data_IF_264227538890
#
_entry.id   IF_264227538890
#
_cell.length_a   1.000
_cell.length_b   1.000
_cell.length_c   1.000
_cell.angle_alpha   90.00
_cell.angle_beta   90.00
_cell.angle_gamma   90.00
#
_symmetry.space_group_name_H-M   'P 1'
#
loop_
_entity.id
_entity.type
_entity.pdbx_description
1 polymer ?
#
# COMPACT_ATOMS: atom_id res chain seq x y z
N UNK A 1 23.90 -33.28 9.63
CA UNK A 1 24.15 -34.99 9.27
C UNK A 1 23.51 -35.48 10.26
N UNK A 2 22.65 -36.43 9.93
CA UNK A 2 22.57 -37.70 10.64
C UNK A 2 21.67 -38.39 9.59
N UNK A 3 22.00 -40.12 9.50
CA UNK A 3 21.78 -40.73 8.63
C UNK A 3 21.29 -42.17 9.39
N UNK A 4 20.22 -42.02 8.93
CA UNK A 4 18.97 -42.94 8.92
C UNK A 4 18.66 -44.05 7.46
N UNK A 5 19.43 -45.32 7.46
CA UNK A 5 19.78 -46.59 7.03
C UNK A 5 18.07 -47.06 7.26
N UNK A 6 17.52 -47.93 6.15
CA UNK A 6 16.43 -48.97 6.33
C UNK A 6 16.59 -50.35 5.88
N UNK A 7 16.84 -50.89 6.54
CA UNK A 7 16.83 -52.99 5.54
C UNK A 7 15.83 -53.19 5.32
N UNK A 8 16.20 -53.78 3.85
CA UNK A 8 15.02 -54.34 3.41
C UNK A 8 15.55 -55.87 3.12
N UNK A 9 14.82 -56.64 3.84
CA UNK A 9 14.75 -58.42 3.58
C UNK A 9 13.87 -58.72 2.64
N UNK A 10 14.86 -59.74 1.33
CA UNK A 10 13.78 -60.31 1.03
C UNK A 10 14.25 -62.18 0.87
N UNK A 11 12.82 -62.84 0.54
CA UNK A 11 12.97 -63.86 1.18
C UNK A 11 12.01 -65.04 0.42
N UNK A 12 12.50 -65.38 -0.67
CA UNK A 12 12.33 -66.37 -1.42
C UNK A 12 11.18 -67.92 -1.37
N UNK A 13 10.23 -67.64 -1.96
CA UNK A 13 9.18 -68.79 -1.79
C UNK A 13 9.78 -70.44 -3.03
N UNK A 14 9.91 -71.21 -2.44
CA UNK A 14 10.44 -72.76 -2.75
C UNK A 14 9.66 -73.29 -2.51
N UNK A 15 8.38 -74.47 -2.88
CA UNK A 15 7.90 -75.59 -2.48
C UNK A 15 7.76 -76.45 -3.37
N UNK A 16 8.87 -77.66 -3.28
CA UNK A 16 8.01 -78.96 -4.70
C UNK A 16 7.55 -79.85 -3.76
N UNK A 17 6.39 -80.74 -5.17
CA UNK A 17 6.12 -81.53 -5.17
C UNK A 17 6.16 -82.80 -4.83
N UNK A 18 5.28 -84.03 -4.47
CA UNK A 18 5.02 -85.10 -5.00
C UNK A 18 4.45 -86.01 -4.10
N UNK A 19 3.06 -86.46 -4.69
CA UNK A 19 2.06 -87.67 -5.48
C UNK A 19 2.10 -88.72 -4.49
N UNK A 20 0.94 -89.68 -4.71
CA UNK A 20 0.47 -90.83 -4.50
C UNK A 20 -1.00 -91.07 -4.07
N UNK A 21 -2.12 -91.87 -3.69
CA UNK A 21 -1.94 -92.88 -5.32
C UNK A 21 -3.50 -93.54 -5.59
N UNK A 22 -4.22 -93.24 -7.08
CA UNK A 22 -5.44 -94.63 -7.11
C UNK A 22 -6.55 -94.78 -6.63
N UNK A 23 -7.90 -95.04 -7.27
CA UNK A 23 -8.36 -95.45 -8.25
C UNK A 23 -9.85 -95.57 -8.16
N UNK A 24 -10.50 -96.19 -9.50
CA UNK A 24 -10.78 -95.39 -10.99
C UNK A 24 -12.41 -95.64 -10.71
N UNK A 25 -13.22 -94.66 -11.13
CA UNK A 25 -14.87 -95.32 -12.24
C UNK A 25 -14.92 -94.74 -13.36
N UNK A 26 -14.97 -95.01 -14.61
CA UNK A 26 -15.49 -94.53 -15.70
C UNK A 26 -16.79 -94.10 -15.69
N UNK A 27 -17.26 -92.76 -16.68
CA UNK A 27 -18.28 -92.42 -17.91
C UNK A 27 -17.89 -91.65 -18.28
N UNK A 28 -18.19 -91.74 -19.51
CA UNK A 28 -17.52 -90.92 -21.00
C UNK A 28 -18.52 -89.74 -21.17
N UNK A 29 -17.10 -88.28 -21.05
CA UNK A 29 -18.11 -87.16 -21.54
C UNK A 29 -16.65 -86.69 -21.74
N UNK A 30 -17.11 -85.59 -22.97
CA UNK A 30 -16.12 -84.84 -23.34
C UNK A 30 -14.73 -83.78 -23.04
N UNK A 31 -13.48 -83.67 -22.77
CA UNK A 31 -12.94 -82.82 -22.78
C UNK A 31 -13.38 -81.75 -21.97
N UNK A 32 -13.42 -81.40 -20.48
CA UNK A 32 -13.66 -80.53 -20.14
C UNK A 32 -12.42 -79.31 -20.27
N UNK A 33 -12.39 -78.40 -20.93
CA UNK A 33 -11.49 -77.52 -20.65
C UNK A 33 -11.39 -76.86 -19.66
N UNK A 34 -9.89 -76.53 -18.90
CA UNK A 34 -10.05 -76.29 -17.95
C UNK A 34 -10.16 -74.77 -17.54
N UNK A 35 -11.17 -74.66 -16.48
CA UNK A 35 -11.83 -73.14 -16.15
C UNK A 35 -12.29 -72.24 -17.45
N UNK A 36 -13.49 -71.41 -17.53
CA UNK A 36 -13.28 -70.28 -18.28
C UNK A 36 -12.90 -68.98 -17.35
N UNK A 37 -11.96 -68.83 -18.20
CA UNK A 37 -11.25 -67.25 -17.83
C UNK A 37 -11.96 -66.33 -16.71
N UNK A 38 -11.34 -65.96 -15.77
CA UNK A 38 -12.22 -64.87 -15.13
C UNK A 38 -12.59 -64.01 -15.51
N UNK A 39 -13.92 -63.61 -15.50
CA UNK A 39 -14.72 -62.77 -16.03
C UNK A 39 -14.23 -61.44 -15.90
N UNK A 40 -13.26 -60.77 -17.05
CA UNK A 40 -12.08 -60.33 -17.14
C UNK A 40 -12.42 -58.51 -16.90
N UNK A 41 -13.24 -58.72 -16.32
CA UNK A 41 -14.14 -56.73 -15.92
C UNK A 41 -13.04 -55.86 -15.40
N UNK A 42 -13.43 -54.52 -15.71
CA UNK A 42 -12.76 -53.45 -15.02
C UNK A 42 -13.14 -53.52 -13.32
N UNK A 43 -12.25 -53.01 -12.90
CA UNK A 43 -12.77 -52.59 -11.17
C UNK A 43 -12.56 -51.18 -10.77
N UNK A 44 -13.73 -50.33 -11.14
CA UNK A 44 -13.04 -49.16 -10.57
C UNK A 44 -13.24 -48.92 -8.94
N UNK A 45 -12.05 -48.32 -8.42
CA UNK A 45 -11.87 -48.29 -6.79
C UNK A 45 -11.79 -46.88 -6.83
N UNK A 46 -12.36 -46.26 -5.34
CA UNK A 46 -12.84 -45.22 -4.50
C UNK A 46 -11.59 -44.27 -4.60
N UNK A 47 -11.23 -43.03 -5.07
CA UNK A 47 -10.50 -42.19 -5.02
C UNK A 47 -10.70 -41.07 -3.92
N UNK A 48 -9.37 -40.30 -3.20
CA UNK A 48 -9.56 -39.09 -2.47
C UNK A 48 -8.70 -38.44 -2.42
N UNK A 49 -8.98 -37.12 -2.59
CA UNK A 49 -8.19 -35.79 -2.93
C UNK A 49 -8.59 -34.73 -1.80
N UNK A 50 -7.58 -33.95 -1.78
CA UNK A 50 -7.64 -32.42 -0.98
C UNK A 50 -7.44 -31.38 -1.75
N UNK A 51 -7.39 -30.07 -1.82
CA UNK A 51 -7.46 -28.84 -2.50
C UNK A 51 -8.05 -27.72 -1.64
N UNK A 52 -7.40 -26.83 -1.92
CA UNK A 52 -7.69 -25.36 -1.32
C UNK A 52 -8.71 -24.99 -1.63
N UNK A 53 -9.62 -24.14 -1.26
CA UNK A 53 -10.86 -23.52 -1.73
C UNK A 53 -10.40 -22.65 -3.16
N UNK A 54 -11.27 -22.14 -3.89
CA UNK A 54 -11.46 -21.84 -4.94
C UNK A 54 -9.46 -21.45 -6.01
N UNK A 55 -8.74 -22.76 -5.46
CA UNK A 55 -7.64 -23.42 -5.97
C UNK A 55 -8.23 -24.34 -7.41
N UNK A 56 -7.83 -24.93 -8.63
CA UNK A 56 -7.70 -25.84 -9.00
C UNK A 56 -6.65 -27.36 -8.81
N UNK A 57 -7.75 -28.60 -8.98
CA UNK A 57 -6.90 -29.57 -8.57
C UNK A 57 -6.97 -30.52 -9.68
N UNK A 58 -5.81 -31.03 -10.37
CA UNK A 58 -5.37 -31.76 -11.44
C UNK A 58 -5.21 -33.06 -10.89
N UNK A 59 -6.43 -33.93 -11.24
CA UNK A 59 -6.27 -35.14 -10.75
C UNK A 59 -5.76 -36.26 -11.76
N UNK A 60 -4.20 -36.64 -11.87
CA UNK A 60 -3.44 -37.09 -12.76
C UNK A 60 -3.58 -39.00 -12.75
N UNK A 61 -3.80 -38.99 -11.01
CA UNK A 61 -3.82 -40.20 -11.58
C UNK A 61 -5.19 -41.36 -11.13
N UNK A 62 -6.47 -40.76 -11.09
CA UNK A 62 -7.53 -41.67 -11.04
C UNK A 62 -7.69 -43.02 -11.37
N UNK A 63 -7.05 -43.09 -12.46
CA UNK A 63 -6.67 -45.08 -12.71
C UNK A 63 -5.85 -45.65 -12.34
N UNK A 64 -4.98 -45.33 -11.08
CA UNK A 64 -3.72 -45.58 -10.35
C UNK A 64 -4.36 -47.13 -9.51
N UNK A 65 -5.51 -46.78 -8.71
CA UNK A 65 -5.59 -47.63 -7.89
C UNK A 65 -6.89 -48.82 -9.00
N UNK A 66 -7.18 -48.64 -9.65
CA UNK A 66 -8.19 -49.44 -10.66
C UNK A 66 -7.58 -50.37 -11.04
N UNK A 67 -8.45 -51.34 -11.41
CA UNK A 67 -7.87 -52.80 -12.47
C UNK A 67 -8.42 -52.53 -13.29
N UNK A 68 -8.08 -52.04 -14.55
CA UNK A 68 -7.74 -51.77 -16.01
C UNK A 68 -7.29 -52.89 -16.84
N UNK A 69 -8.84 -53.63 -17.24
CA UNK A 69 -8.76 -54.62 -18.10
C UNK A 69 -9.50 -54.21 -19.78
N UNK A 70 -9.17 -54.97 -20.58
CA UNK A 70 -9.61 -55.04 -21.86
C UNK A 70 -9.95 -53.95 -22.33
N UNK A 71 -8.52 -52.96 -22.59
CA UNK A 71 -8.41 -51.41 -22.94
C UNK A 71 -9.61 -50.60 -22.12
N UNK A 72 -10.06 -50.95 -21.09
CA UNK A 72 -11.12 -49.90 -20.43
C UNK A 72 -10.51 -48.39 -20.10
N UNK A 73 -11.55 -47.76 -20.19
CA UNK A 73 -11.21 -46.21 -19.55
C UNK A 73 -12.88 -45.23 -19.36
N UNK A 74 -12.65 -44.44 -18.92
CA UNK A 74 -13.15 -44.14 -18.11
C UNK A 74 -14.16 -43.13 -19.16
N UNK A 75 -15.17 -43.73 -19.47
CA UNK A 75 -16.66 -43.28 -20.30
C UNK A 75 -17.17 -42.85 -19.78
N UNK A 76 -17.60 -42.37 -18.95
CA UNK A 76 -18.10 -41.04 -18.23
C UNK A 76 -18.42 -40.69 -16.94
N UNK A 77 -18.43 -39.36 -16.46
CA UNK A 77 -17.82 -38.56 -15.35
C UNK A 77 -18.98 -37.60 -14.81
N UNK A 78 -19.75 -37.43 -13.66
CA UNK A 78 -20.29 -36.15 -13.77
C UNK A 78 -19.56 -35.16 -13.16
N UNK A 79 -19.54 -34.16 -14.80
CA UNK A 79 -18.98 -32.76 -14.72
C UNK A 79 -19.48 -31.89 -13.70
N UNK A 80 -20.31 -32.27 -13.14
CA UNK A 80 -20.91 -31.08 -11.84
C UNK A 80 -21.05 -32.18 -10.73
N UNK A 81 -20.48 -31.74 -9.56
CA UNK A 81 -20.17 -32.22 -8.70
C UNK A 81 -21.10 -32.04 -7.73
N UNK A 82 -20.68 -33.23 -6.39
CA UNK A 82 -22.35 -32.82 -5.31
C UNK A 82 -22.60 -31.30 -4.75
N UNK A 83 -21.88 -30.72 -4.40
CA UNK A 83 -21.39 -29.42 -4.42
C UNK A 83 -21.44 -28.25 -5.32
N UNK A 84 -21.88 -28.48 -6.42
CA UNK A 84 -21.75 -27.46 -7.69
C UNK A 84 -20.67 -27.57 -8.03
N UNK A 85 -19.29 -27.47 -7.86
CA UNK A 85 -18.18 -27.70 -8.23
C UNK A 85 -17.85 -28.14 -9.71
N UNK A 86 -16.98 -28.33 -10.55
CA UNK A 86 -16.86 -28.91 -11.72
C UNK A 86 -15.91 -29.60 -12.21
N UNK A 87 -16.14 -30.50 -13.09
CA UNK A 87 -14.97 -31.39 -13.59
C UNK A 87 -14.93 -31.13 -14.84
N UNK A 88 -13.85 -31.32 -15.40
CA UNK A 88 -13.19 -30.96 -17.40
C UNK A 88 -12.12 -32.24 -17.18
N UNK A 89 -12.35 -32.90 -18.40
CA UNK A 89 -11.38 -33.59 -19.60
C UNK A 89 -10.55 -32.99 -19.97
N UNK A 90 -9.23 -33.23 -19.10
CA UNK A 90 -8.10 -32.54 -20.52
C UNK A 90 -7.71 -33.08 -21.46
N UNK A 91 -8.11 -34.39 -21.66
CA UNK A 91 -7.81 -34.98 -23.28
C UNK A 91 -6.55 -35.82 -23.06
N UNK A 92 -5.89 -35.39 -21.89
CA UNK A 92 -4.80 -36.45 -21.63
C UNK A 92 -4.51 -37.33 -20.84
N UNK A 93 -5.97 -38.04 -20.36
CA UNK A 93 -5.36 -38.87 -18.71
C UNK A 93 -5.85 -38.47 -17.59
N UNK A 94 -5.76 -36.72 -17.58
CA UNK A 94 -6.10 -36.09 -16.21
C UNK A 94 -7.58 -35.40 -16.19
N UNK A 95 -8.01 -34.99 -15.25
CA UNK A 95 -9.46 -34.36 -14.58
C UNK A 95 -8.58 -33.42 -13.84
N UNK A 96 -9.53 -32.07 -14.53
CA UNK A 96 -9.22 -30.96 -13.31
C UNK A 96 -10.88 -30.68 -12.72
N UNK A 97 -10.43 -30.81 -11.22
CA UNK A 97 -11.88 -30.53 -10.41
C UNK A 97 -11.29 -28.75 -10.35
N UNK A 98 -12.46 -27.92 -10.33
CA UNK A 98 -12.59 -26.69 -9.40
C UNK A 98 -13.75 -26.77 -8.29
N UNK A 99 -13.77 -26.36 -7.51
CA UNK A 99 -14.62 -25.93 -6.52
C UNK A 99 -15.96 -24.52 -6.95
N UNK A 100 -17.25 -24.83 -6.45
CA UNK A 100 -17.82 -23.81 -6.48
C UNK A 100 -16.58 -22.30 -5.37
N UNK A 101 -16.95 -21.09 -5.81
CA UNK A 101 -15.90 -20.15 -5.26
C UNK A 101 -16.50 -19.73 -3.65
N UNK A 102 -15.77 -20.33 -3.14
CA UNK A 102 -15.40 -19.65 -1.32
C UNK A 102 -16.49 -21.16 -1.16
N UNK A 103 -15.69 -22.52 -1.52
CA UNK A 103 -16.93 -23.57 -0.82
C UNK A 103 -15.51 -24.48 -0.10
N UNK A 104 -16.29 -24.73 1.45
CA UNK A 104 -15.39 -25.88 2.09
C UNK A 104 -16.04 -26.42 2.46
N UNK A 105 -15.36 -27.56 2.54
CA UNK A 105 -15.58 -29.07 2.99
C UNK A 105 -15.77 -29.95 1.83
N UNK A 106 -16.31 -31.54 2.05
CA UNK A 106 -16.58 -32.26 1.40
C UNK A 106 -17.48 -32.60 0.20
N UNK A 107 -16.66 -32.46 -0.70
CA UNK A 107 -17.74 -32.82 -2.27
C UNK A 107 -17.38 -33.51 -2.96
N UNK A 108 -18.37 -34.40 -3.97
CA UNK A 108 -17.99 -35.46 -4.86
C UNK A 108 -18.33 -35.40 -6.19
N UNK A 109 -18.18 -36.73 -6.76
CA UNK A 109 -17.84 -36.71 -8.03
C UNK A 109 -17.97 -38.33 -8.47
N UNK A 110 -18.81 -38.97 -9.15
CA UNK A 110 -18.36 -40.40 -9.61
C UNK A 110 -17.97 -40.31 -11.20
N UNK A 111 -17.39 -41.39 -11.68
CA UNK A 111 -16.60 -42.08 -12.94
C UNK A 111 -17.13 -43.48 -13.08
N UNK A 112 -17.72 -44.02 -13.65
CA UNK A 112 -17.54 -44.81 -14.99
C UNK A 112 -16.62 -45.60 -15.74
N UNK A 113 -15.47 -46.81 -15.15
CA UNK A 113 -14.75 -47.17 -16.11
C UNK A 113 -15.13 -48.37 -16.84
N UNK A 114 -15.13 -48.23 -18.19
CA UNK A 114 -15.73 -49.31 -19.09
C UNK A 114 -14.65 -50.07 -19.81
N UNK A 115 -14.76 -51.20 -20.29
CA UNK A 115 -13.95 -52.14 -21.29
C UNK A 115 -14.91 -51.12 -22.73
N UNK A 116 -14.04 -51.92 -23.81
CA UNK A 116 -14.59 -51.64 -25.38
C UNK A 116 -15.01 -52.53 -26.11
N UNK A 117 -15.73 -53.07 -26.08
CA UNK A 117 -16.67 -54.64 -26.26
C UNK A 117 -17.98 -54.23 -26.48
N UNK A 118 -18.36 -54.85 -27.65
CA UNK A 118 -19.84 -54.02 -28.17
C UNK A 118 -20.93 -54.14 -26.88
N UNK A 119 -20.72 -54.87 -25.92
CA UNK A 119 -21.76 -54.97 -24.89
C UNK A 119 -20.69 -54.47 -23.64
N UNK A 120 -20.30 -53.20 -23.10
CA UNK A 120 -19.44 -52.91 -21.97
C UNK A 120 -19.70 -53.38 -20.83
N UNK A 121 -18.24 -54.11 -20.28
CA UNK A 121 -18.28 -54.40 -18.93
C UNK A 121 -18.62 -52.90 -18.12
N UNK A 122 -18.84 -52.28 -17.17
CA UNK A 122 -18.67 -51.23 -16.33
C UNK A 122 -18.81 -51.18 -14.70
N UNK A 123 -17.61 -50.50 -14.36
CA UNK A 123 -17.47 -50.43 -12.99
C UNK A 123 -17.47 -49.06 -12.36
N UNK A 124 -17.69 -48.58 -11.28
CA UNK A 124 -18.00 -47.11 -11.19
C UNK A 124 -17.80 -46.95 -9.70
N UNK A 125 -16.76 -45.65 -9.49
CA UNK A 125 -15.94 -45.40 -8.21
C UNK A 125 -16.47 -43.67 -7.92
N UNK A 126 -16.30 -43.44 -6.74
CA UNK A 126 -16.63 -42.08 -6.32
C UNK A 126 -15.19 -41.38 -6.16
N UNK A 127 -14.89 -39.90 -6.47
CA UNK A 127 -13.96 -39.16 -6.20
C UNK A 127 -14.10 -38.31 -4.87
N UNK A 128 -13.80 -38.76 -3.53
CA UNK A 128 -14.14 -37.61 -2.61
C UNK A 128 -13.02 -36.66 -2.37
N UNK A 129 -13.21 -35.42 -2.22
CA UNK A 129 -12.56 -34.07 -2.31
C UNK A 129 -13.18 -33.73 -1.08
N UNK A 130 -12.15 -33.39 -0.75
CA UNK A 130 -12.01 -31.90 1.09
C UNK A 130 -11.40 -31.00 0.59
N UNK A 131 -12.18 -30.04 0.67
CA UNK A 131 -12.10 -28.84 0.20
C UNK A 131 -11.46 -27.55 1.26
N UNK A 132 -10.16 -27.57 1.69
CA UNK A 132 -9.78 -26.79 2.96
C UNK A 132 -9.64 -25.13 2.62
N UNK A 133 -10.12 -25.20 4.16
CA UNK A 133 -9.98 -23.47 3.81
C UNK A 133 -8.90 -22.54 4.08
N UNK A 134 -8.83 -21.35 3.52
CA UNK A 134 -7.56 -20.95 3.45
C UNK A 134 -6.88 -20.05 4.48
N UNK A 135 -8.18 -19.82 5.52
CA UNK A 135 -8.07 -19.49 7.22
C UNK A 135 -8.60 -18.17 7.37
N UNK A 136 -8.90 -18.02 8.52
CA UNK A 136 -9.84 -16.89 9.24
C UNK A 136 -9.47 -15.68 9.04
N UNK A 137 -9.96 -14.96 9.35
CA UNK A 137 -9.86 -13.13 9.24
C UNK A 137 -9.68 -12.59 10.37
N UNK A 138 -8.43 -11.55 10.50
CA UNK A 138 -8.43 -11.20 11.73
C UNK A 138 -8.11 -9.51 12.09
N UNK A 139 -9.44 -9.09 12.75
CA UNK A 139 -9.51 -7.67 12.59
C UNK A 139 -8.73 -7.19 13.72
N UNK A 140 -8.03 -5.91 13.80
CA UNK A 140 -7.19 -5.41 14.98
C UNK A 140 -7.93 -4.47 15.41
N UNK A 141 -7.75 -3.68 16.32
CA UNK A 141 -8.96 -2.49 17.07
C UNK A 141 -8.06 -1.13 16.80
N UNK A 142 -8.93 -0.29 16.34
CA UNK A 142 -8.28 0.84 15.96
C UNK A 142 -8.59 2.21 16.63
N UNK A 143 -7.39 3.11 16.31
CA UNK A 143 -7.41 4.54 16.71
C UNK A 143 -7.49 5.50 16.46
N UNK A 144 -8.32 6.58 15.87
CA UNK A 144 -8.63 7.52 15.16
C UNK A 144 -8.66 8.74 15.90
N UNK A 145 -8.68 9.98 15.07
CA UNK A 145 -9.09 11.29 15.47
C UNK A 145 -9.73 11.93 14.95
N UNK A 146 -10.56 12.70 15.21
CA UNK A 146 -11.69 13.60 14.79
C UNK A 146 -11.83 15.08 15.26
N UNK A 147 -11.70 15.94 14.37
CA UNK A 147 -12.39 17.58 14.87
C UNK A 147 -13.74 17.28 15.50
N UNK A 148 -14.28 18.46 16.20
CA UNK A 148 -15.75 18.44 16.69
C UNK A 148 -16.73 18.93 15.43
N UNK A 149 -17.96 18.85 15.25
CA UNK A 149 -19.00 18.67 13.76
C UNK A 149 -18.18 18.65 12.55
N UNK A 150 -17.41 17.81 12.53
CA UNK A 150 -16.33 17.28 11.47
C UNK A 150 -16.87 15.58 10.93
N UNK A 151 -17.30 15.35 9.96
CA UNK A 151 -17.52 14.34 8.96
C UNK A 151 -16.08 13.95 8.64
N UNK A 152 -15.35 12.53 8.88
CA UNK A 152 -14.46 12.31 8.48
C UNK A 152 -15.20 10.76 7.54
N UNK A 153 -14.14 10.98 6.84
CA UNK A 153 -13.98 8.80 5.75
C UNK A 153 -12.61 8.49 6.44
N UNK A 154 -13.49 7.17 7.18
CA UNK A 154 -11.95 6.24 7.11
C UNK A 154 -11.86 5.37 6.13
N UNK A 155 -10.92 5.55 5.57
CA UNK A 155 -10.59 4.41 4.30
C UNK A 155 -9.60 3.48 4.58
N UNK A 156 -8.42 3.64 5.50
CA UNK A 156 -7.57 2.74 6.00
C UNK A 156 -8.01 1.73 7.27
N UNK A 157 -8.98 1.52 7.39
CA UNK A 157 -9.60 0.76 9.00
C UNK A 157 -8.49 -0.63 8.90
N UNK A 158 -8.86 -1.20 7.79
CA UNK A 158 -8.41 -2.49 7.50
C UNK A 158 -6.74 -2.81 7.72
N UNK A 159 -6.07 -1.62 7.73
CA UNK A 159 -4.45 -1.55 7.31
C UNK A 159 -3.74 -2.10 8.48
N UNK A 160 -4.32 -2.69 9.81
CA UNK A 160 -3.36 -3.40 11.03
C UNK A 160 -4.21 -5.09 11.14
N UNK A 161 -5.35 -5.15 9.90
CA UNK A 161 -6.30 -6.61 9.98
C UNK A 161 -5.35 -7.24 9.00
N UNK A 162 -5.10 -8.40 9.26
CA UNK A 162 -5.51 -9.77 8.37
C UNK A 162 -6.47 -9.63 7.91
N UNK A 163 -6.74 -9.55 6.74
CA UNK A 163 -7.58 -9.48 5.23
C UNK A 163 -6.97 -10.68 4.08
N UNK A 164 -7.92 -12.16 5.05
CA UNK A 164 -7.47 -14.00 4.24
C UNK A 164 -8.64 -13.59 3.40
N UNK A 165 -8.52 -14.70 2.61
CA UNK A 165 -9.73 -15.21 2.01
C UNK A 165 -11.05 -14.76 1.37
N UNK A 166 -10.84 -13.54 0.82
CA UNK A 166 -12.15 -12.97 0.29
C UNK A 166 -12.09 -11.55 1.49
N UNK A 167 -11.75 -11.48 2.47
CA UNK A 167 -12.95 -10.48 3.60
C UNK A 167 -12.95 -9.55 3.55
N UNK A 168 -14.09 -8.68 3.73
CA UNK A 168 -14.20 -7.93 3.48
C UNK A 168 -15.49 -7.28 4.41
N UNK A 169 -15.62 -6.16 4.56
CA UNK A 169 -16.78 -5.75 5.95
C UNK A 169 -17.57 -5.49 5.47
N UNK A 170 -18.12 -6.42 6.44
CA UNK A 170 -20.15 -7.12 6.66
C UNK A 170 -21.18 -5.98 7.08
N UNK A 171 -20.55 -5.84 8.33
CA UNK A 171 -21.45 -5.29 9.37
C UNK A 171 -20.35 -3.79 10.11
N UNK A 172 -21.65 -3.09 10.87
CA UNK A 172 -21.02 -1.73 11.82
C UNK A 172 -22.28 -2.25 13.18
N UNK A 173 -21.77 -2.21 14.34
CA UNK A 173 -22.44 -2.21 15.27
C UNK A 173 -21.86 -0.64 15.64
N UNK A 174 -23.00 0.29 15.78
CA UNK A 174 -22.86 1.97 15.91
C UNK A 174 -23.85 1.85 17.25
N UNK A 175 -24.51 0.95 18.33
CA UNK A 175 -25.29 1.62 19.09
C UNK A 175 -24.30 2.62 20.00
N UNK A 176 -23.31 1.75 20.69
CA UNK A 176 -22.44 2.56 21.62
C UNK A 176 -21.86 4.00 20.50
N UNK A 177 -22.36 4.35 19.97
CA UNK A 177 -21.77 5.44 19.72
C UNK A 177 -22.69 6.79 19.82
N UNK A 178 -22.07 8.47 20.22
CA UNK A 178 -22.50 9.09 19.91
C UNK A 178 -22.71 9.93 19.04
N UNK A 179 -21.92 9.48 17.64
CA UNK A 179 -21.99 10.84 16.55
C UNK A 179 -23.31 9.43 15.59
N UNK A 180 -22.55 9.50 14.00
CA UNK A 180 -23.40 9.20 13.12
C UNK A 180 -22.57 7.73 12.83
N UNK A 181 -22.25 6.79 12.31
CA UNK A 181 -21.13 5.35 11.62
C UNK A 181 -22.00 4.76 10.49
N UNK A 182 -21.64 5.38 9.15
CA UNK A 182 -22.28 4.55 7.81
C UNK A 182 -21.32 3.52 7.78
N UNK A 183 -21.65 2.76 6.84
CA UNK A 183 -20.68 1.81 5.99
C UNK A 183 -21.10 1.84 5.08
N UNK A 184 -20.01 2.38 3.95
CA UNK A 184 -20.46 2.77 2.82
C UNK A 184 -20.67 1.68 1.52
N UNK A 185 -20.92 1.67 0.49
CA UNK A 185 -20.95 1.01 -0.75
C UNK A 185 -19.77 0.09 -1.05
N UNK A 186 -18.73 1.06 -0.74
CA UNK A 186 -17.69 0.46 -1.37
C UNK A 186 -16.57 -0.05 0.09
N UNK A 187 -17.34 -0.16 0.52
CA UNK A 187 -17.01 -0.56 2.24
C UNK A 187 -15.54 0.35 3.22
N UNK A 188 -16.00 1.32 2.95
CA UNK A 188 -15.69 2.48 3.44
C UNK A 188 -16.30 2.87 4.41
N UNK A 189 -15.81 3.23 5.55
CA UNK A 189 -16.62 3.92 6.61
C UNK A 189 -16.30 5.52 7.11
N UNK A 190 -18.03 6.01 7.16
CA UNK A 190 -18.08 7.49 7.55
C UNK A 190 -17.96 8.03 9.04
N UNK A 191 -17.92 8.52 9.10
CA UNK A 191 -18.22 8.86 11.02
C UNK A 191 -18.10 10.16 11.83
N UNK A 192 -19.19 10.85 11.69
CA UNK A 192 -19.93 12.42 11.99
C UNK A 192 -20.07 12.02 13.19
N UNK A 193 -19.18 13.12 14.15
CA UNK A 193 -19.46 13.32 15.38
C UNK A 193 -21.04 13.91 15.82
N UNK A 194 -21.78 13.69 16.94
CA UNK A 194 -22.99 14.45 17.27
C UNK A 194 -22.45 16.16 17.73
N UNK A 195 -23.23 17.18 17.05
CA UNK A 195 -22.52 18.48 17.02
C UNK A 195 -22.54 19.16 18.24
N UNK A 196 -21.32 19.39 18.74
CA UNK A 196 -20.68 20.23 19.75
C UNK A 196 -19.63 18.76 20.92
N UNK A 197 -19.79 17.35 20.40
CA UNK A 197 -19.45 16.51 20.97
C UNK A 197 -17.50 16.49 21.32
N UNK A 198 -16.87 16.63 22.24
CA UNK A 198 -15.96 16.27 22.67
C UNK A 198 -15.80 15.32 23.64
N UNK A 199 -14.46 14.68 23.51
CA UNK A 199 -14.22 13.57 24.13
C UNK A 199 -13.81 12.24 23.21
N UNK A 200 -14.04 10.57 23.80
CA UNK A 200 -13.66 9.24 22.73
C UNK A 200 -15.24 9.17 22.95
N UNK A 201 -15.59 8.71 21.59
CA UNK A 201 -16.88 7.75 20.62
C UNK A 201 -15.84 6.23 20.39
N UNK A 202 -17.05 5.30 20.16
CA UNK A 202 -16.75 4.03 19.46
C UNK A 202 -17.40 3.60 18.81
N UNK A 203 -17.50 2.34 18.19
CA UNK A 203 -18.31 1.34 17.05
C UNK A 203 -17.78 0.42 17.20
N UNK A 204 -17.71 -0.49 16.70
CA UNK A 204 -17.48 -1.90 15.87
C UNK A 204 -17.55 -2.55 14.61
N UNK A 205 -16.71 -2.79 13.79
CA UNK A 205 -16.80 -3.20 12.54
C UNK A 205 -16.31 -5.18 12.51
N UNK A 206 -16.81 -5.53 12.00
CA UNK A 206 -17.07 -6.96 11.64
C UNK A 206 -16.61 -7.31 10.19
N UNK A 207 -15.67 -7.94 10.26
CA UNK A 207 -14.34 -8.48 8.81
C UNK A 207 -14.93 -9.88 8.96
N UNK A 208 -15.73 -10.31 7.51
CA UNK A 208 -15.85 -11.86 7.61
C UNK A 208 -15.45 -12.15 6.56
N UNK A 209 -14.42 -13.35 6.00
CA UNK A 209 -14.71 -14.04 4.67
C UNK A 209 -15.47 -14.17 3.97
N UNK A 210 -15.28 -14.72 2.40
CA UNK A 210 -16.44 -15.14 1.75
C UNK A 210 -16.80 -16.80 1.33
N UNK A 211 -16.52 -17.88 2.82
CA UNK A 211 -16.66 -18.62 2.60
C UNK A 211 -18.25 -19.55 3.00
N UNK A 212 -18.32 -20.35 2.44
CA UNK A 212 -19.85 -21.22 2.35
C UNK A 212 -19.17 -22.69 2.77
N UNK A 213 -20.80 -22.99 3.22
CA UNK A 213 -22.10 -22.59 3.65
C UNK A 213 -22.00 -21.39 4.95
N UNK A 214 -20.54 -21.58 5.94
CA UNK A 214 -20.80 -20.55 6.42
C UNK A 214 -19.33 -19.59 6.89
N UNK A 215 -19.72 -18.34 6.55
CA UNK A 215 -18.43 -17.54 7.10
C UNK A 215 -17.89 -17.45 7.92
N UNK A 216 -16.04 -17.39 8.46
CA UNK A 216 -15.75 -16.83 9.39
C UNK A 216 -15.55 -15.30 9.65
N UNK A 217 -15.80 -15.00 10.78
CA UNK A 217 -15.80 -13.47 11.32
C UNK A 217 -14.83 -13.04 12.25
N UNK A 218 -14.48 -11.65 12.20
CA UNK A 218 -14.03 -11.09 13.19
C UNK A 218 -14.07 -9.93 13.53
N UNK A 219 -14.05 -9.01 14.70
CA UNK A 219 -14.87 -8.31 15.39
C UNK A 219 -13.61 -7.35 15.89
N UNK A 220 -13.52 -5.93 15.53
CA UNK A 220 -12.70 -4.70 16.31
C UNK A 220 -13.85 -3.99 16.27
N UNK A 221 -12.82 -3.10 17.74
CA UNK A 221 -13.00 -1.66 18.07
C UNK A 221 -12.60 -0.54 17.18
N UNK A 222 -13.43 0.57 16.80
CA UNK A 222 -12.62 1.78 16.18
C UNK A 222 -13.19 2.91 17.24
N UNK A 223 -11.89 3.54 18.43
CA UNK A 223 -11.65 4.36 19.14
C UNK A 223 -11.75 5.39 18.51
N UNK A 224 -12.29 6.81 18.31
CA UNK A 224 -12.33 7.80 18.35
C UNK A 224 -12.30 8.89 19.07
N UNK A 225 -11.13 9.64 19.50
CA UNK A 225 -10.78 11.03 19.94
C UNK A 225 -11.57 12.45 19.43
N UNK A 226 -12.61 13.02 19.50
CA UNK A 226 -12.94 13.94 19.25
C UNK A 226 -12.60 14.92 20.00
N UNK A 227 -11.46 15.97 19.03
CA UNK A 227 -11.22 17.39 19.83
C UNK A 227 -11.57 18.70 18.94
N UNK A 228 -11.35 19.85 20.04
CA UNK A 228 -12.14 20.38 19.37
C UNK A 228 -11.05 21.58 18.26
N UNK A 229 -11.04 22.32 17.71
CA UNK A 229 -10.34 22.65 16.47
C UNK A 229 -10.02 24.03 17.16
N UNK A 230 -8.57 23.98 16.55
CA UNK A 230 -7.56 25.70 16.86
C UNK A 230 -8.85 26.63 15.95
N UNK A 231 -8.88 27.65 17.09
CA UNK A 231 -9.13 29.28 16.57
C UNK A 231 -7.84 30.13 16.35
N UNK A 232 -7.72 30.80 15.09
CA UNK A 232 -6.28 31.71 14.89
C UNK A 232 -7.45 33.10 14.61
N UNK A 233 -6.31 34.21 15.24
CA UNK A 233 -6.40 35.69 14.60
C UNK A 233 -5.90 35.66 13.43
N UNK A 234 -6.20 34.59 12.37
CA UNK A 234 -5.47 35.23 10.82
C UNK A 234 -5.88 35.89 10.44
N UNK A 235 -4.16 37.00 9.58
CA UNK A 235 -4.39 38.80 9.77
C UNK A 235 -5.49 38.55 8.10
N UNK A 236 -6.04 39.10 8.42
CA UNK A 236 -6.97 39.62 7.16
C UNK A 236 -6.75 39.80 5.51
N UNK A 237 -5.34 40.01 5.25
CA UNK A 237 -4.90 39.77 3.54
C UNK A 237 -5.30 37.86 3.93
N UNK A 238 -4.77 37.08 4.75
CA UNK A 238 -4.44 35.53 4.40
C UNK A 238 -6.01 34.80 5.30
N UNK A 239 -6.84 35.68 5.33
CA UNK A 239 -8.37 35.18 5.98
C UNK A 239 -8.73 34.44 4.68
N UNK A 240 -9.04 34.45 3.27
CA UNK A 240 -9.53 34.03 2.16
C UNK A 240 -8.70 32.71 1.80
N UNK A 241 -7.59 33.06 1.82
CA UNK A 241 -6.64 31.84 1.35
C UNK A 241 -6.58 30.48 2.36
N UNK A 242 -6.59 30.57 3.72
CA UNK A 242 -7.16 29.76 4.52
C UNK A 242 -8.41 29.94 4.84
N UNK A 243 -9.38 30.14 4.15
CA UNK A 243 -10.94 29.90 4.67
C UNK A 243 -11.31 28.52 4.17
N UNK A 244 -11.58 27.73 5.29
CA UNK A 244 -12.35 26.36 5.29
C UNK A 244 -11.18 25.30 5.74
N UNK A 245 -10.49 26.01 6.54
CA UNK A 245 -9.16 24.94 6.86
C UNK A 245 -9.36 24.80 8.75
N UNK A 246 -9.74 23.89 8.99
CA UNK A 246 -9.67 23.24 10.15
C UNK A 246 -8.24 22.74 10.81
N UNK A 247 -7.79 23.80 11.66
CA UNK A 247 -6.70 23.99 12.43
C UNK A 247 -6.65 23.26 14.14
N UNK A 248 -5.61 22.11 14.00
CA UNK A 248 -5.70 20.79 15.13
C UNK A 248 -4.12 20.90 15.37
N UNK A 249 -4.54 20.78 16.83
CA UNK A 249 -3.23 20.30 17.49
C UNK A 249 -2.87 18.83 17.31
N UNK A 250 -3.60 18.19 16.87
CA UNK A 250 -3.38 16.36 16.27
C UNK A 250 -2.65 16.96 14.66
N UNK A 251 -1.43 16.71 15.04
CA UNK A 251 -0.59 16.15 13.99
C UNK A 251 -0.88 15.58 12.43
N UNK A 252 -1.57 14.66 12.67
CA UNK A 252 -2.31 14.41 11.20
C UNK A 252 -3.35 14.89 10.97
N UNK A 253 -4.47 15.04 11.22
CA UNK A 253 -5.12 16.27 10.84
C UNK A 253 -4.49 17.97 9.90
N UNK A 254 -3.34 18.12 10.89
CA UNK A 254 -3.06 19.79 10.77
C UNK A 254 -1.98 19.00 9.30
N UNK A 255 -1.57 17.76 9.30
CA UNK A 255 -0.90 18.06 8.03
C UNK A 255 -1.55 17.78 7.04
N UNK A 256 -2.80 16.61 7.16
CA UNK A 256 -3.19 16.40 5.77
C UNK A 256 -4.56 17.78 5.50
N UNK A 257 -4.21 18.86 6.34
CA UNK A 257 -5.29 20.14 5.73
C UNK A 257 -4.43 21.07 5.12
N UNK A 258 -3.26 21.29 5.77
CA UNK A 258 -2.48 21.94 4.62
C UNK A 258 -1.70 21.38 3.82
N UNK A 259 -1.18 19.94 3.60
CA UNK A 259 -0.85 19.34 2.03
C UNK A 259 -2.57 19.53 1.25
N UNK A 260 -3.31 19.48 1.84
CA UNK A 260 -4.53 19.53 0.95
C UNK A 260 -4.83 21.04 0.41
N UNK A 261 -4.59 21.72 1.40
CA UNK A 261 -4.66 23.58 0.90
C UNK A 261 -3.32 23.93 0.17
N UNK A 262 -2.10 23.29 0.18
CA UNK A 262 -1.69 23.66 -0.73
C UNK A 262 -1.49 22.93 -1.93
N UNK A 263 -1.80 21.61 -2.30
CA UNK A 263 -1.95 20.84 -3.08
C UNK A 263 -3.21 21.64 -3.88
N UNK A 264 -4.40 21.84 -3.50
CA UNK A 264 -5.62 22.56 -4.29
C UNK A 264 -4.85 24.11 -4.53
N UNK A 265 -4.66 24.77 -3.50
CA UNK A 265 -3.71 26.22 -4.33
C UNK A 265 -3.06 26.23 -5.02
N UNK A 266 -2.13 25.42 -5.33
CA UNK A 266 -1.12 25.18 -6.85
C UNK A 266 -1.95 24.77 -7.69
N UNK A 267 -2.11 26.21 -8.05
CA UNK A 267 -3.10 25.99 -9.61
C UNK A 267 -2.16 26.66 -11.06
N UNK A 268 -0.92 26.76 -10.90
CA UNK A 268 -0.24 27.03 -12.05
C UNK A 268 1.25 26.67 -11.75
N UNK A 269 1.48 25.27 -12.63
CA UNK A 269 2.61 24.86 -12.23
C UNK A 269 3.55 25.24 -13.53
N UNK A 270 4.90 26.13 -13.29
CA UNK A 270 5.57 26.61 -14.04
C UNK A 270 6.80 25.84 -15.38
N UNK A 271 6.50 26.29 -16.20
CA UNK A 271 7.69 25.07 -16.81
C UNK A 271 9.39 25.89 -16.66
N UNK A 272 10.43 24.92 -16.79
CA UNK A 272 11.54 25.58 -16.40
C UNK A 272 12.00 26.72 -16.70
N UNK A 273 11.68 27.01 -17.72
CA UNK A 273 11.89 28.83 -18.95
C UNK A 273 10.57 29.44 -18.10
N UNK A 274 9.76 29.76 -17.61
CA UNK A 274 8.71 30.56 -16.84
C UNK A 274 9.59 30.78 -15.45
N UNK A 275 9.78 29.97 -14.89
CA UNK A 275 10.28 30.14 -13.65
C UNK A 275 11.56 31.41 -13.06
N UNK A 276 11.94 30.89 -14.38
CA UNK A 276 12.90 32.22 -14.11
C UNK A 276 12.69 33.94 -13.70
N UNK A 277 11.30 34.24 -14.31
CA UNK A 277 11.33 35.69 -14.27
C UNK A 277 10.48 35.81 -12.86
N UNK A 278 9.57 34.66 -12.90
CA UNK A 278 8.87 34.49 -11.00
C UNK A 278 10.00 34.87 -10.10
N UNK A 279 11.03 33.99 -10.46
CA UNK A 279 11.87 33.61 -9.02
C UNK A 279 12.65 34.89 -9.27
N UNK A 280 12.66 35.59 -9.98
CA UNK A 280 14.03 37.20 -9.98
C UNK A 280 12.72 37.99 -8.81
N UNK A 281 11.33 38.29 -9.42
CA UNK A 281 10.66 39.15 -8.70
C UNK A 281 10.35 38.49 -7.42
N UNK A 282 10.70 37.24 -7.08
CA UNK A 282 10.20 36.63 -5.58
C UNK A 282 11.47 37.32 -4.92
N UNK A 283 12.89 36.88 -5.42
CA UNK A 283 14.04 37.33 -4.92
C UNK A 283 14.41 38.96 -4.67
N UNK A 284 13.13 39.29 -5.53
CA UNK A 284 13.65 41.31 -5.91
C UNK A 284 14.50 41.88 -4.39
N UNK A 285 15.40 42.67 -4.51
CA UNK A 285 15.62 43.85 -3.25
C UNK A 285 14.73 44.62 -3.27
N UNK A 286 13.88 44.43 -2.23
CA UNK A 286 13.19 45.81 -1.66
C UNK A 286 13.83 47.09 -2.01
N UNK A 287 15.09 47.35 -1.37
CA UNK A 287 15.35 48.59 -1.23
C UNK A 287 16.16 48.97 -2.68
N UNK A 288 16.05 47.97 -3.53
CA UNK A 288 16.57 47.94 -5.22
C UNK A 288 16.43 47.11 -5.81
N UNK A 289 14.79 47.95 -6.69
CA UNK A 289 14.25 46.52 -7.70
C UNK A 289 14.94 46.16 -8.80
N UNK A 290 16.30 46.39 -9.32
CA UNK A 290 16.60 46.16 -10.03
C UNK A 290 17.74 45.38 -9.71
N UNK A 291 17.76 44.13 -8.38
CA UNK A 291 18.63 43.80 -7.84
C UNK A 291 17.75 42.55 -7.10
N UNK A 292 18.61 41.53 -7.42
CA UNK A 292 18.06 40.31 -6.37
C UNK A 292 18.87 40.09 -5.08
N UNK A 293 18.12 39.49 -4.34
CA UNK A 293 18.95 38.77 -2.60
C UNK A 293 19.26 37.57 -2.68
N UNK A 294 20.26 37.74 -3.01
CA UNK A 294 21.22 35.74 -3.32
C UNK A 294 21.19 35.29 -2.35
N UNK A 295 20.65 34.13 -1.88
CA UNK A 295 20.76 33.14 -1.08
C UNK A 295 22.37 32.19 -0.31
N UNK A 296 22.14 32.40 1.15
CA UNK A 296 23.30 32.51 1.59
C UNK A 296 24.38 33.98 1.98
N UNK A 297 24.85 34.46 1.23
CA UNK A 297 25.47 35.28 0.62
C UNK A 297 24.46 36.58 1.38
N UNK A 298 23.46 36.97 1.13
CA UNK A 298 22.47 38.49 1.48
C UNK A 298 22.83 39.40 0.59
N UNK A 299 23.57 39.06 -0.32
CA UNK A 299 24.29 39.89 -1.34
C UNK A 299 23.16 40.39 -2.61
N UNK A 300 23.17 41.82 -2.58
CA UNK A 300 22.28 42.52 -3.43
C UNK A 300 23.21 42.52 -4.88
N UNK A 301 22.44 41.65 -6.38
CA UNK A 301 22.75 42.09 -7.41
C UNK A 301 22.42 41.95 -8.59
N UNK A 302 22.73 43.09 -9.79
CA UNK A 302 21.46 43.23 -10.59
C UNK A 302 21.37 41.79 -11.21
N UNK A 303 19.76 42.01 -11.88
CA UNK A 303 19.13 40.51 -11.96
C UNK A 303 19.53 39.91 -13.71
N UNK A 304 20.34 41.12 -14.10
CA UNK A 304 20.93 40.29 -15.63
C UNK A 304 22.43 39.60 -15.47
N UNK A 305 22.55 39.73 -14.22
CA UNK A 305 23.94 38.74 -13.98
C UNK A 305 23.71 37.04 -13.77
N UNK A 306 22.24 37.26 -14.00
CA UNK A 306 21.92 35.83 -13.64
C UNK A 306 22.98 34.96 -15.03
N UNK A 307 23.27 33.36 -14.88
CA UNK A 307 23.97 32.61 -15.64
C UNK A 307 22.98 31.93 -16.32
N UNK A 308 23.73 31.73 -17.98
CA UNK A 308 23.21 31.32 -19.07
C UNK A 308 23.50 31.83 -20.35
N UNK A 309 23.74 30.36 -21.00
CA UNK A 309 23.95 30.17 -22.40
C UNK A 309 23.04 31.22 -23.77
N UNK A 310 22.35 31.86 -23.52
CA UNK A 310 21.64 33.10 -24.35
C UNK A 310 21.37 34.16 -23.47
N UNK A 311 22.26 34.60 -22.37
CA UNK A 311 22.32 35.77 -21.55
C UNK A 311 23.83 36.26 -22.38
N UNK A 312 23.94 37.75 -22.75
CA UNK A 312 24.68 38.33 -23.19
C UNK A 312 25.22 39.31 -22.33
N UNK A 313 24.54 39.61 -20.98
CA UNK A 313 24.94 40.23 -19.80
C UNK A 313 26.56 39.86 -19.69
N UNK A 314 27.32 40.39 -18.73
CA UNK A 314 28.41 40.17 -18.56
C UNK A 314 29.06 41.10 -17.13
N UNK A 315 29.25 40.77 -16.02
CA UNK A 315 29.79 39.68 -15.39
C UNK A 315 28.25 38.96 -15.49
N UNK A 316 28.37 37.48 -15.28
CA UNK A 316 27.10 36.72 -14.97
C UNK A 316 27.78 35.72 -13.60
N UNK A 317 27.05 35.89 -12.31
CA UNK A 317 27.44 35.77 -11.11
C UNK A 317 26.72 34.93 -10.51
N UNK A 318 25.67 34.85 -10.58
CA UNK A 318 24.83 33.73 -9.83
C UNK A 318 24.03 32.98 -11.08
N UNK A 319 22.84 32.27 -10.20
CA UNK A 319 22.29 30.98 -10.63
C UNK A 319 21.02 30.79 -9.90
N UNK A 320 20.73 29.48 -10.46
CA UNK A 320 19.00 29.02 -9.64
C UNK A 320 19.71 27.77 -8.51
N UNK A 321 19.39 27.95 -7.71
CA UNK A 321 19.80 27.14 -6.03
C UNK A 321 18.37 26.42 -6.30
N UNK A 322 18.48 25.02 -6.40
CA UNK A 322 17.13 24.22 -5.72
C UNK A 322 17.39 23.73 -4.01
N UNK A 323 16.86 24.31 -3.01
CA UNK A 323 17.01 23.85 -1.72
C UNK A 323 16.83 22.79 -1.09
N UNK A 324 16.12 22.14 -1.69
CA UNK A 324 15.99 20.40 -1.81
C UNK A 324 16.88 20.07 -3.53
N UNK A 325 17.69 19.81 -2.67
CA UNK A 325 18.67 19.66 -4.18
C UNK A 325 17.71 18.43 -5.82
N UNK A 326 17.83 19.34 -6.89
CA UNK A 326 16.98 18.79 -7.92
C UNK A 326 17.45 17.31 -7.61
N UNK A 327 19.02 16.65 -8.06
CA UNK A 327 19.11 15.38 -7.51
C UNK A 327 18.01 14.37 -6.85
N UNK A 328 17.98 14.83 -5.73
CA UNK A 328 16.98 14.22 -4.78
C UNK A 328 15.41 14.25 -4.61
N UNK A 329 15.03 14.81 -5.20
CA UNK A 329 13.58 14.80 -5.55
C UNK A 329 12.78 13.85 -6.22
N UNK A 330 11.75 13.66 -5.62
CA UNK A 330 10.90 12.54 -6.13
C UNK A 330 10.04 12.83 -7.00
N UNK A 331 9.64 14.02 -6.79
CA UNK A 331 8.70 14.70 -7.76
C UNK A 331 9.06 15.41 -8.80
N UNK A 332 8.13 15.31 -10.22
CA UNK A 332 8.82 16.43 -10.98
C UNK A 332 8.22 17.70 -11.06
N UNK A 333 7.04 17.60 -10.72
CA UNK A 333 6.31 19.35 -10.07
C UNK A 333 7.44 20.05 -9.31
N UNK A 334 8.03 19.49 -8.36
CA UNK A 334 8.90 20.41 -7.30
C UNK A 334 9.96 21.18 -8.24
N UNK A 335 10.55 20.40 -9.39
CA UNK A 335 11.78 21.11 -9.89
C UNK A 335 11.19 22.54 -10.56
N UNK A 336 10.10 23.19 -10.42
CA UNK A 336 10.02 24.66 -10.63
C UNK A 336 8.89 24.96 -10.10
N UNK A 337 8.71 24.48 -9.12
CA UNK A 337 8.03 25.52 -7.49
C UNK A 337 8.93 26.28 -7.22
N UNK A 338 8.83 27.94 -7.43
CA UNK A 338 9.42 28.45 -6.54
C UNK A 338 9.53 28.83 -5.01
N UNK A 339 8.91 28.20 -4.09
CA UNK A 339 9.14 28.15 -2.62
C UNK A 339 10.05 27.08 -2.81
N UNK A 340 10.90 26.39 -2.93
CA UNK A 340 11.96 26.28 -2.79
C UNK A 340 13.28 26.29 -3.32
N UNK A 341 12.96 27.37 -4.90
CA UNK A 341 14.32 27.73 -5.71
C UNK A 341 14.22 29.12 -5.35
N UNK A 342 15.58 29.57 -5.32
CA UNK A 342 16.64 30.73 -4.95
C UNK A 342 17.64 31.37 -6.23
N UNK A 343 17.44 32.21 -5.69
CA UNK A 343 19.08 32.82 -6.80
C UNK A 343 19.77 32.33 -5.77
N UNK A 344 21.33 32.26 -5.75
CA UNK A 344 22.24 32.16 -5.14
C UNK A 344 23.51 32.12 -6.17
N UNK A 345 24.98 32.82 -5.40
CA UNK A 345 25.98 33.03 -6.11
C UNK A 345 26.69 31.65 -6.79
N UNK A 346 27.10 31.71 -8.10
CA UNK A 346 27.58 30.80 -8.94
C UNK A 346 28.40 28.98 -8.01
N UNK A 347 29.53 30.43 -7.38
CA UNK A 347 30.51 29.32 -6.54
C UNK A 347 29.99 28.96 -5.10
N UNK A 348 29.59 29.34 -4.51
CA UNK A 348 28.33 29.24 -3.67
C UNK A 348 27.28 28.05 -3.68
N UNK A 349 26.44 28.26 -4.42
CA UNK A 349 25.75 26.85 -5.36
C UNK A 349 26.87 25.90 -5.82
N UNK A 350 27.70 26.26 -6.44
CA UNK A 350 28.94 24.96 -6.52
C UNK A 350 29.08 24.24 -5.88
N UNK A 351 29.78 24.94 -4.37
CA UNK A 351 30.28 24.49 -3.60
C UNK A 351 29.31 23.90 -2.37
N UNK A 352 27.82 24.59 -2.57
CA UNK A 352 26.84 23.70 -1.85
C UNK A 352 26.66 22.49 -2.51
N UNK A 353 26.51 22.00 -3.70
CA UNK A 353 26.18 20.66 -4.08
C UNK A 353 25.03 20.08 -4.13
N UNK A 354 24.97 18.91 -3.24
CA UNK A 354 23.51 18.19 -2.96
C UNK A 354 23.94 17.70 -1.28
N UNK A 355 24.95 18.43 -0.92
CA UNK A 355 25.28 17.86 0.52
C UNK A 355 23.86 18.27 1.53
N UNK A 356 23.64 17.17 2.67
CA UNK A 356 22.60 17.37 3.61
C UNK A 356 22.78 18.58 4.29
N UNK A 357 22.06 19.45 4.62
CA UNK A 357 21.67 20.16 5.67
C UNK A 357 22.32 20.18 7.70
N UNK A 358 23.23 20.19 8.08
CA UNK A 358 23.72 20.23 9.29
C UNK A 358 23.58 21.72 10.38
N UNK A 359 23.88 21.54 11.25
CA UNK A 359 24.08 22.67 12.16
C UNK A 359 25.82 23.40 12.68
N UNK A 360 25.44 24.34 12.76
CA UNK A 360 26.82 25.29 12.34
C UNK A 360 26.82 26.52 13.36
N UNK A 361 27.47 27.54 12.90
CA UNK A 361 27.14 29.42 13.10
C UNK A 361 28.13 30.08 12.39
N UNK A 362 27.35 31.36 12.46
CA UNK A 362 28.03 32.39 11.48
C UNK A 362 27.54 32.29 9.68
N UNK A 363 28.18 32.60 9.07
CA UNK A 363 28.15 32.85 7.83
C UNK A 363 27.72 31.10 7.23
N UNK A 364 27.52 30.92 5.98
CA UNK A 364 27.15 29.88 5.26
C UNK A 364 28.50 29.23 5.45
N UNK A 365 28.40 27.88 5.35
CA UNK A 365 29.71 26.55 5.21
C UNK A 365 30.00 25.24 5.04
N UNK A 366 30.48 25.05 3.90
CA UNK A 366 30.71 23.45 4.23
C UNK A 366 31.40 22.53 5.15
N UNK A 367 30.71 21.77 5.75
CA UNK A 367 31.11 21.37 6.94
C UNK A 367 31.51 19.88 6.93
N UNK A 368 32.98 19.59 7.13
CA UNK A 368 33.46 18.32 6.68
C UNK A 368 33.66 17.66 5.24
N UNK A 369 33.49 18.92 4.44
CA UNK A 369 32.68 18.14 2.52
C UNK A 369 32.41 17.24 2.28
N UNK A 370 31.32 17.29 3.66
CA UNK A 370 30.02 16.68 3.33
C UNK A 370 28.75 16.98 3.74
N UNK A 371 28.31 17.98 4.51
CA UNK A 371 27.47 19.20 5.22
C UNK A 371 27.41 20.69 5.13
N UNK A 372 25.77 20.78 4.60
CA UNK A 372 26.05 22.31 4.29
C UNK A 372 25.86 22.55 5.34
N UNK A 373 25.81 24.22 6.10
CA UNK A 373 25.28 24.88 7.10
C UNK A 373 25.20 26.13 6.47
N UNK A 374 23.73 26.70 6.29
CA UNK A 374 23.09 27.85 5.30
C UNK A 374 23.42 29.29 5.97
N UNK A 375 24.01 29.32 7.19
CA UNK A 375 24.29 30.57 7.38
C UNK A 375 22.97 30.98 9.03
N UNK A 376 23.41 31.79 9.78
CA UNK A 376 22.61 31.83 10.73
C UNK A 376 21.29 32.93 10.13
N UNK A 377 21.42 33.26 9.09
CA UNK A 377 20.83 34.46 8.72
C UNK A 377 19.44 33.78 7.58
N UNK A 378 19.87 32.67 7.14
CA UNK A 378 19.02 31.93 6.31
C UNK A 378 18.73 30.40 6.64
N UNK A 379 19.19 30.37 7.86
CA UNK A 379 18.53 28.60 8.19
C UNK A 379 17.31 27.96 8.48
N UNK A 380 16.35 29.39 8.89
CA UNK A 380 14.68 29.34 9.08
C UNK A 380 14.13 29.24 7.79
N UNK A 381 14.71 30.20 6.69
CA UNK A 381 14.04 30.23 5.14
C UNK A 381 14.37 28.56 4.64
N UNK A 382 15.69 28.06 4.88
CA UNK A 382 15.87 26.30 4.47
C UNK A 382 14.68 25.66 5.15
N UNK A 383 14.76 25.53 6.48
CA UNK A 383 13.83 24.88 7.19
C UNK A 383 12.51 24.91 6.76
N UNK A 384 11.97 26.08 6.48
CA UNK A 384 10.40 26.63 5.98
C UNK A 384 10.41 26.24 4.36
N UNK A 385 11.18 25.95 3.71
CA UNK A 385 10.92 25.57 2.26
C UNK A 385 11.28 24.17 2.22
N UNK A 386 12.05 23.51 3.25
CA UNK A 386 12.35 21.59 2.94
C UNK A 386 10.71 21.63 3.60
N UNK A 387 10.05 21.99 4.79
CA UNK A 387 9.18 21.84 5.48
C UNK A 387 8.40 21.71 4.30
N UNK A 388 7.47 22.83 3.41
CA UNK A 388 6.62 23.16 2.41
C UNK A 388 7.12 21.96 1.27
N UNK A 389 8.01 21.04 0.88
CA UNK A 389 8.09 20.54 -0.08
C UNK A 389 7.89 19.15 0.65
N UNK A 390 8.03 18.49 1.72
CA UNK A 390 7.45 17.88 2.83
C UNK A 390 5.76 17.47 2.54
N UNK A 391 5.26 18.98 3.46
CA UNK A 391 3.56 18.88 2.84
C UNK A 391 3.04 18.96 1.58
N UNK A 392 3.40 19.44 0.72
CA UNK A 392 3.15 19.78 -0.72
C UNK A 392 3.51 18.39 -1.57
N UNK A 393 4.84 17.93 -1.09
CA UNK A 393 5.34 16.96 -2.42
C UNK A 393 5.43 15.34 -2.10
N UNK A 394 5.61 15.27 -0.47
CA UNK A 394 5.79 14.50 0.38
C UNK A 394 7.63 14.16 0.29
N UNK A 395 8.50 14.88 0.09
CA UNK A 395 9.47 14.60 0.11
C UNK A 395 10.05 14.16 1.75
N UNK A 396 10.97 13.80 1.80
CA UNK A 396 11.38 13.53 3.20
C UNK A 396 12.79 13.96 3.59
N UNK A 397 12.38 14.21 4.59
CA UNK A 397 13.40 15.07 5.60
C UNK A 397 15.09 14.40 5.83
N UNK A 398 14.85 13.15 5.33
CA UNK A 398 16.03 12.34 5.61
C UNK A 398 17.09 12.41 4.67
N UNK A 399 16.86 12.62 3.28
CA UNK A 399 17.42 12.94 2.16
C UNK A 399 18.17 14.64 2.61
N UNK A 400 17.84 15.31 3.11
CA UNK A 400 18.67 16.77 3.10
C UNK A 400 19.08 17.03 4.72
N UNK A 401 18.46 16.27 5.63
CA UNK A 401 18.40 16.63 6.83
C UNK A 401 17.81 15.91 7.84
N UNK A 402 17.20 16.02 8.94
CA UNK A 402 15.92 15.75 9.49
C UNK A 402 15.18 17.00 10.07
N UNK A 403 13.99 16.11 10.74
CA UNK A 403 13.05 16.70 10.91
C UNK A 403 13.28 17.95 12.35
N UNK A 404 14.05 17.54 13.28
CA UNK A 404 14.12 17.93 14.66
C UNK A 404 15.14 19.32 14.31
N UNK A 405 16.25 18.78 13.27
CA UNK A 405 17.30 20.36 12.92
C UNK A 405 16.34 21.27 11.98
N UNK A 406 15.31 21.00 11.24
CA UNK A 406 14.53 22.10 10.91
C UNK A 406 13.40 22.86 11.34
N UNK A 407 12.92 21.71 12.72
CA UNK A 407 12.46 22.71 14.09
C UNK A 407 12.88 23.54 14.49
N UNK A 408 14.09 22.96 15.03
CA UNK A 408 15.31 24.27 15.68
C UNK A 408 15.55 25.22 14.91
N UNK A 409 15.92 25.40 13.55
CA UNK A 409 16.36 26.39 12.82
C UNK A 409 15.01 27.52 12.35
N UNK A 410 13.64 27.02 12.33
CA UNK A 410 12.49 27.52 12.13
C UNK A 410 11.94 28.07 13.52
N UNK A 411 12.81 27.48 15.11
CA UNK A 411 12.70 28.93 15.84
C UNK A 411 13.51 29.80 15.73
N UNK A 412 14.69 29.50 15.63
CA UNK A 412 15.48 30.28 15.91
C UNK A 412 16.30 31.44 14.82
N UNK A 413 15.71 31.71 13.57
CA UNK A 413 15.67 32.37 12.82
C UNK A 413 13.75 32.98 12.15
N UNK A 414 13.43 33.59 12.94
CA UNK A 414 12.49 34.22 12.69
C UNK A 414 11.51 34.42 11.17
N UNK A 415 10.29 34.11 10.69
CA UNK A 415 10.27 34.57 9.28
C UNK A 415 10.64 36.11 9.37
N UNK A 416 11.21 36.55 7.96
CA UNK A 416 12.05 38.34 7.32
C UNK A 416 10.74 38.36 6.95
N UNK A 417 10.37 39.91 6.52
CA UNK A 417 9.80 40.88 5.61
C UNK A 417 10.42 40.23 4.58
N UNK A 418 11.52 39.50 4.12
CA UNK A 418 11.77 39.47 2.65
C UNK A 418 11.59 37.81 2.39
N UNK A 419 11.35 37.18 3.41
CA UNK A 419 10.07 35.91 3.11
C UNK A 419 8.27 36.15 2.56
N UNK A 420 8.42 37.17 3.74
CA UNK A 420 6.75 36.89 3.57
C UNK A 420 6.57 37.94 2.33
N UNK A 421 7.44 39.47 1.27
CA UNK A 421 7.40 39.16 0.19
C UNK A 421 7.49 38.24 -0.87
N UNK A 422 8.45 37.41 -0.83
CA UNK A 422 8.55 35.80 -1.58
C UNK A 422 7.02 35.34 -1.43
N UNK A 423 6.68 34.98 -0.40
CA UNK A 423 5.45 34.08 -0.27
C UNK A 423 4.45 34.76 -0.99
N UNK A 424 4.24 36.26 -0.95
CA UNK A 424 2.95 36.97 -1.88
C UNK A 424 3.57 37.24 -3.71
N UNK A 425 4.87 37.04 -3.92
CA UNK A 425 5.33 36.85 -5.06
C UNK A 425 4.85 35.42 -5.28
N UNK A 426 5.29 34.63 -5.22
CA UNK A 426 4.90 33.75 -5.70
C UNK A 426 2.90 32.98 -5.08
N UNK A 427 2.69 33.42 -4.56
CA UNK A 427 1.29 33.28 -4.65
C UNK A 427 0.75 33.71 -5.81
N UNK A 428 1.20 34.87 -6.26
CA UNK A 428 0.41 35.55 -7.30
C UNK A 428 1.05 34.93 -8.44
N UNK A 429 2.01 34.23 -8.60
CA UNK A 429 2.44 33.14 -9.64
C UNK A 429 1.74 31.71 -9.90
N UNK A 430 1.82 31.32 -8.93
CA UNK A 430 1.75 29.79 -8.69
C UNK A 430 0.22 29.38 -7.89
N UNK A 431 -0.07 30.46 -7.37
CA UNK A 431 -1.31 30.44 -6.67
C UNK A 431 -1.35 30.00 -5.30
N UNK A 432 -0.21 29.69 -4.94
CA UNK A 432 0.40 28.91 -3.40
C UNK A 432 1.00 29.42 -2.62
N UNK A 433 0.66 29.24 -1.38
CA UNK A 433 1.24 29.65 -0.16
C UNK A 433 2.08 28.50 -0.15
N UNK A 434 3.50 28.77 1.28
CA UNK A 434 4.26 28.55 1.83
C UNK A 434 3.92 28.37 3.73
N UNK A 435 2.94 27.69 4.06
CA UNK A 435 2.61 28.28 4.94
C UNK A 435 2.86 28.26 6.46
N UNK A 436 3.97 27.89 6.09
CA UNK A 436 4.98 28.13 7.28
C UNK A 436 6.19 29.56 6.84
N UNK A 437 5.90 29.98 6.49
CA UNK A 437 6.09 31.36 6.43
C UNK A 437 5.26 31.79 6.73
N UNK A 438 3.81 32.05 6.59
CA UNK A 438 2.61 32.46 6.80
C UNK A 438 2.40 32.44 8.30
N UNK A 439 2.59 31.32 9.16
CA UNK A 439 2.44 31.09 10.31
C UNK A 439 3.56 29.58 10.55
N UNK A 440 5.30 30.41 11.49
CA UNK A 440 5.59 29.46 11.91
C UNK A 440 5.68 28.51 12.57
N UNK A 441 5.02 28.39 13.74
CA UNK A 441 4.13 27.72 14.71
C UNK A 441 2.90 26.61 14.26
N UNK A 442 2.63 26.80 12.49
CA UNK A 442 2.31 24.87 12.43
C UNK A 442 2.68 24.09 12.17
N UNK A 443 4.36 24.53 11.94
CA UNK A 443 5.16 23.05 11.91
C UNK A 443 5.59 22.74 12.93
N UNK A 444 5.06 23.57 14.24
CA UNK A 444 4.85 22.84 15.66
C UNK A 444 4.10 21.70 15.87
N UNK A 445 2.57 22.06 15.44
CA UNK A 445 1.60 21.90 15.55
C UNK A 445 1.59 20.50 14.27
N UNK A 446 2.41 20.21 13.48
CA UNK A 446 2.75 18.99 12.72
C UNK A 446 3.42 17.94 12.99
N UNK A 447 4.31 18.55 13.33
CA UNK A 447 5.98 17.71 14.03
C UNK A 447 6.23 18.02 15.31
N UNK A 448 5.51 18.45 16.19
CA UNK A 448 6.00 18.99 17.61
C UNK A 448 7.12 20.19 17.58
N UNK A 449 7.99 19.63 19.33
CA UNK A 449 9.23 20.37 19.13
C UNK A 449 8.48 21.95 19.91
N UNK A 450 9.70 22.36 20.55
CA UNK A 450 8.82 24.29 20.89
C UNK A 450 8.21 24.78 20.16
N UNK A 451 7.30 25.96 20.39
CA UNK A 451 6.42 26.51 19.75
C UNK A 451 7.55 27.86 18.86
N UNK A 452 7.21 27.74 17.29
CA UNK A 452 8.22 29.22 17.16
C UNK A 452 7.23 30.30 17.35
N UNK A 453 8.13 31.16 16.60
CA UNK A 453 7.02 32.86 17.23
C UNK A 453 5.99 32.89 15.98
N UNK A 454 4.98 33.86 16.02
CA UNK A 454 4.27 34.75 15.55
C UNK A 454 3.28 33.06 15.29
N UNK A 455 2.05 32.98 16.39
CA UNK A 455 0.93 32.24 16.19
C UNK A 455 -0.27 32.55 15.91
N UNK A 456 -0.54 33.69 15.66
CA UNK A 456 -1.88 34.34 15.08
C UNK A 456 -2.87 34.07 16.34
N UNK A 457 -2.33 34.44 17.52
CA UNK A 457 -3.30 34.39 18.66
C UNK A 457 -4.20 35.56 18.87
#
# INVERSE_FOLDING_TARGET
>A
MMFYMKNFTLILIASLILIGCSNPENEHSTPQDPNPIEDGKPIAVDDVATVKEDDELVLENLLSNDTVLDNAKIKSFDTTTTNGGTVTDNRNGTYTYKPTEGFVGDDSFSYSLCDDDETPNCSSATVSITVIDEGDPIANADAISSLENTTISITNILANDEVIDGATIESINNSLTIGTVVLNNDKTITYTPQNGFLGDDSFTYTLCDDDTPESSCSTATVTISVVKALSFNIPSELASYYSGISFSDISSIMFDNLRSLTTSKHTTILSYGQRHQYLYNADEDPNNPDNVILMYSGESRYWKEYTSGTNSYSPQTFNTEHIYPQSLLSSVDAVTDLHHLRTSDTDVNSLRSNFPYTNGSGTYALLGNTKWYPGDDWRGDVARMVMYLNIRYGEIFSKVGTVELFLEWNILDPVSEFEIQRNNVIEGAQGNRNPFIDNPYLATLIWGGNPAENKWN
#
